data_IF_323906409559
#
_entry.id   IF_323906409559
#
_cell.length_a   1.000
_cell.length_b   1.000
_cell.length_c   1.000
_cell.angle_alpha   90.00
_cell.angle_beta   90.00
_cell.angle_gamma   90.00
#
_symmetry.space_group_name_H-M   'P 1'
#
loop_
_entity.id
_entity.type
_entity.pdbx_description
1 polymer ?
#
# COMPACT_ATOMS: atom_id res chain seq x y z
N UNK A 1 16.67 -16.46 2.53
CA UNK A 1 14.94 -16.62 3.13
C UNK A 1 14.04 -16.18 3.08
N UNK A 2 12.78 -17.02 2.22
CA UNK A 2 11.60 -17.12 1.87
C UNK A 2 10.97 -15.96 3.34
N UNK A 3 10.53 -14.92 3.25
CA UNK A 3 10.09 -15.04 4.62
C UNK A 3 8.65 -15.47 4.71
N UNK A 4 8.22 -16.05 5.95
CA UNK A 4 7.32 -17.29 5.95
C UNK A 4 5.94 -16.66 6.30
N UNK A 5 6.18 -15.04 6.72
CA UNK A 5 4.87 -14.99 7.55
C UNK A 5 4.24 -13.97 6.43
N UNK A 6 4.15 -14.14 5.22
CA UNK A 6 3.71 -13.02 4.40
C UNK A 6 2.12 -13.54 4.45
N UNK A 7 1.45 -14.91 4.70
CA UNK A 7 0.15 -15.34 4.46
C UNK A 7 -0.48 -14.65 6.63
N UNK A 8 0.42 -14.31 7.24
CA UNK A 8 0.13 -13.96 8.73
C UNK A 8 -0.64 -12.49 8.37
N UNK A 9 -1.72 -12.19 8.73
CA UNK A 9 -2.04 -10.58 9.02
C UNK A 9 -1.31 -10.06 10.23
N UNK A 10 -0.55 -9.19 9.61
CA UNK A 10 -0.10 -8.09 10.93
C UNK A 10 -0.95 -7.84 11.87
N UNK A 11 -0.11 -7.78 13.33
CA UNK A 11 -0.85 -7.70 14.32
C UNK A 11 -0.95 -5.96 14.90
N UNK A 12 -1.71 -5.30 15.24
CA UNK A 12 -2.12 -4.15 15.31
C UNK A 12 -1.44 -2.81 15.39
N UNK A 13 -0.13 -3.15 16.24
CA UNK A 13 0.85 -2.67 16.10
C UNK A 13 1.60 -2.59 15.24
N UNK A 14 1.81 -3.54 14.45
CA UNK A 14 3.03 -3.75 13.15
C UNK A 14 1.83 -3.02 12.15
N UNK A 15 0.51 -3.20 12.05
CA UNK A 15 -0.26 -2.63 11.29
C UNK A 15 -0.11 -0.70 11.56
N UNK A 16 -0.36 -0.18 12.88
CA UNK A 16 0.19 1.42 13.51
C UNK A 16 1.18 1.83 12.13
N UNK A 17 2.65 1.02 12.50
CA UNK A 17 3.39 1.61 12.40
C UNK A 17 3.80 1.36 10.98
N UNK A 18 3.12 0.50 10.02
CA UNK A 18 3.55 0.53 8.77
C UNK A 18 2.41 1.39 7.90
N UNK A 19 1.29 2.02 8.54
CA UNK A 19 0.13 3.10 8.55
C UNK A 19 1.32 4.42 8.61
N UNK A 20 1.78 4.68 9.78
CA UNK A 20 2.77 6.10 9.99
C UNK A 20 4.03 5.68 9.00
N UNK A 21 4.65 4.80 8.55
CA UNK A 21 5.54 4.75 7.26
C UNK A 21 4.86 5.02 6.52
N UNK A 22 4.03 4.64 5.67
CA UNK A 22 3.67 4.58 4.71
C UNK A 22 2.73 6.28 4.57
N UNK A 23 2.17 7.11 5.60
CA UNK A 23 1.78 8.22 5.41
C UNK A 23 2.95 9.19 5.34
N UNK A 24 4.08 9.10 6.30
CA UNK A 24 5.67 9.69 5.82
C UNK A 24 5.80 9.77 4.76
N UNK A 25 6.06 8.67 3.91
CA UNK A 25 6.35 8.27 2.57
C UNK A 25 5.21 8.47 1.67
N UNK A 26 4.08 9.11 1.72
CA UNK A 26 3.17 9.50 0.98
C UNK A 26 3.33 11.61 0.89
N UNK A 27 3.97 11.69 2.04
CA UNK A 27 3.72 13.16 2.15
C UNK A 27 5.53 13.68 1.75
N UNK A 28 6.48 12.54 1.78
CA UNK A 28 7.37 13.04 0.90
C UNK A 28 7.65 12.89 -0.82
N UNK A 29 8.31 12.98 -1.57
CA UNK A 29 8.50 12.94 -2.97
C UNK A 29 7.96 11.35 -3.34
N UNK A 30 6.74 11.01 -3.67
CA UNK A 30 6.18 9.50 -4.07
C UNK A 30 6.16 9.03 -5.32
N UNK A 31 7.80 10.51 -6.10
CA UNK A 31 7.87 9.63 -7.34
C UNK A 31 8.63 8.78 -7.37
N UNK A 32 9.28 8.30 -6.19
CA UNK A 32 10.36 7.37 -6.34
C UNK A 32 10.13 5.90 -6.65
N UNK A 33 8.63 5.63 -5.70
CA UNK A 33 7.82 4.21 -6.00
C UNK A 33 7.01 3.94 -5.81
N UNK A 34 6.43 4.61 -7.38
CA UNK A 34 5.18 4.85 -7.61
C UNK A 34 4.17 3.79 -8.30
N UNK A 35 5.28 2.49 -8.36
CA UNK A 35 4.92 1.23 -9.37
C UNK A 35 5.03 0.01 -8.53
N UNK A 36 4.82 -0.59 -8.15
CA UNK A 36 5.17 -1.70 -7.35
C UNK A 36 4.38 -3.61 -8.31
N UNK A 37 5.03 -4.02 -8.82
CA UNK A 37 4.15 -5.77 -8.59
C UNK A 37 4.51 -6.18 -7.83
N UNK A 38 3.25 -6.97 -7.20
CA UNK A 38 2.68 -7.75 -5.91
C UNK A 38 2.11 -8.82 -6.11
N UNK A 39 1.53 -9.39 -4.88
CA UNK A 39 0.80 -10.63 -5.14
C UNK A 39 1.68 -12.06 -5.79
N UNK A 40 0.92 -12.88 -5.97
CA UNK A 40 1.90 -14.68 -6.61
C UNK A 40 2.04 -14.58 -7.91
N UNK A 41 3.44 -14.98 -8.20
CA UNK A 41 3.80 -14.87 -9.47
C UNK A 41 3.18 -15.28 -10.77
N UNK A 42 1.93 -16.26 -10.77
CA UNK A 42 0.84 -16.61 -11.65
C UNK A 42 -0.07 -16.12 -11.44
N UNK A 43 -0.05 -14.94 -10.54
CA UNK A 43 -1.17 -14.15 -10.54
C UNK A 43 -0.60 -12.39 -10.21
N UNK A 44 -0.14 -12.06 -10.71
CA UNK A 44 0.59 -10.68 -10.46
C UNK A 44 -0.44 -9.70 -10.34
N UNK A 45 -0.26 -8.88 -9.16
CA UNK A 45 -0.84 -7.88 -8.52
C UNK A 45 -0.11 -6.65 -8.69
N UNK A 46 -0.87 -5.18 -9.06
CA UNK A 46 -0.02 -3.98 -9.10
C UNK A 46 -0.89 -3.10 -8.05
N UNK A 47 0.23 -2.31 -7.51
CA UNK A 47 0.17 -1.64 -6.62
C UNK A 47 0.49 0.23 -7.57
N UNK A 48 -0.64 0.82 -7.44
CA UNK A 48 0.45 2.40 -7.79
C UNK A 48 0.10 3.47 -6.94
N UNK A 49 0.72 4.54 -6.55
CA UNK A 49 0.56 5.47 -5.32
C UNK A 49 0.08 6.88 -6.25
N UNK A 50 -0.47 7.42 -6.16
CA UNK A 50 -1.28 8.57 -7.38
C UNK A 50 -1.46 9.71 -6.13
N UNK A 51 -1.17 11.06 -6.43
CA UNK A 51 -1.58 12.00 -5.93
C UNK A 51 -3.03 12.50 -6.37
N UNK A 52 -3.55 12.15 -7.55
CA UNK A 52 -4.35 12.32 -7.93
C UNK A 52 -5.54 10.90 -7.90
N UNK A 53 -6.75 11.64 -7.49
CA UNK A 53 -8.28 10.62 -6.99
C UNK A 53 -7.73 9.30 -8.70
N UNK A 54 -8.43 8.23 -8.31
CA UNK A 54 -8.43 7.38 -9.40
C UNK A 54 -9.40 7.98 -10.23
N UNK A 55 -10.47 7.93 -11.50
CA UNK A 55 -10.41 8.79 -12.24
C UNK A 55 -11.88 7.40 -11.92
N UNK A 56 -13.45 8.51 -11.60
CA UNK A 56 -14.81 7.20 -11.18
C UNK A 56 -14.60 6.95 -10.18
N UNK A 57 -13.61 6.83 -8.78
CA UNK A 57 -13.82 6.90 -7.67
C UNK A 57 -14.78 7.67 -6.75
N UNK A 58 -15.27 7.15 -5.94
CA UNK A 58 -16.05 8.07 -4.82
C UNK A 58 -14.87 8.42 -4.06
N UNK A 59 -15.13 9.39 -3.35
CA UNK A 59 -14.48 10.48 -2.29
C UNK A 59 -14.38 9.55 -0.85
N UNK A 60 -15.49 8.63 -0.69
CA UNK A 60 -15.45 8.11 0.44
C UNK A 60 -14.89 6.94 0.67
N UNK A 61 -14.38 6.50 -0.78
CA UNK A 61 -13.72 5.07 -0.65
C UNK A 61 -11.98 5.12 -0.08
N UNK A 62 -11.64 7.25 0.31
CA UNK A 62 -10.24 7.37 0.24
C UNK A 62 -10.48 7.41 1.96
N UNK A 63 -11.52 7.47 2.79
CA UNK A 63 -11.22 8.08 4.02
C UNK A 63 -11.50 6.85 4.74
N UNK A 64 -10.38 6.88 5.89
CA UNK A 64 -10.14 5.67 6.74
C UNK A 64 -11.43 5.40 7.47
N UNK A 65 -11.63 4.72 7.93
CA UNK A 65 -12.89 4.24 8.93
C UNK A 65 -12.66 4.70 10.39
#
# INVERSE_FOLDING_TARGET
>A
MRNERHEERLSDEELELFLQYLHRFANHDLDLFALMEVGDPDHPAYVSFSRAPVPGTDASAYRRP
#
